data_IF_141957526020
#
_entry.id   IF_141957526020
#
_cell.length_a   1.000
_cell.length_b   1.000
_cell.length_c   1.000
_cell.angle_alpha   90.00
_cell.angle_beta   90.00
_cell.angle_gamma   90.00
#
_symmetry.space_group_name_H-M   'P 1'
#
loop_
_entity.id
_entity.type
_entity.pdbx_description
1 polymer ?
#
# COMPACT_ATOMS: atom_id res chain seq x y z
N UNK A 1 -15.53 -14.69 7.41
CA UNK A 1 -15.63 -13.68 6.38
C UNK A 1 -16.18 -14.67 4.91
N UNK A 2 -16.93 -13.90 4.03
CA UNK A 2 -17.28 -14.69 2.84
C UNK A 2 -16.83 -13.18 1.82
N UNK A 3 -15.92 -13.50 0.69
CA UNK A 3 -15.79 -12.81 -0.58
C UNK A 3 -16.37 -13.23 -1.81
N UNK A 4 -16.70 -12.30 -2.89
CA UNK A 4 -16.92 -13.35 -3.91
C UNK A 4 -15.84 -12.10 -5.31
N UNK A 5 -15.70 -13.03 -6.00
CA UNK A 5 -15.32 -12.56 -7.18
C UNK A 5 -15.79 -12.63 -8.71
N UNK A 6 -16.36 -11.72 -9.41
CA UNK A 6 -16.47 -12.25 -10.72
C UNK A 6 -15.75 -12.94 -11.69
N UNK A 7 -16.06 -13.96 -12.16
CA UNK A 7 -15.17 -15.15 -13.52
C UNK A 7 -16.10 -15.45 -14.23
N UNK A 8 -15.79 -14.84 -15.76
CA UNK A 8 -16.87 -15.75 -16.72
C UNK A 8 -18.35 -15.00 -16.24
N UNK A 9 -18.46 -13.93 -16.19
CA UNK A 9 -19.49 -13.47 -15.65
C UNK A 9 -20.57 -13.49 -14.15
N UNK A 10 -20.14 -14.94 -14.11
CA UNK A 10 -20.29 -15.47 -12.96
C UNK A 10 -19.65 -15.20 -11.39
N UNK A 11 -20.80 -14.74 -10.35
CA UNK A 11 -20.34 -14.44 -9.51
C UNK A 11 -20.02 -15.67 -8.10
N UNK A 12 -18.45 -15.78 -8.33
CA UNK A 12 -18.26 -16.82 -7.10
C UNK A 12 -18.10 -16.06 -5.76
N UNK A 13 -18.26 -16.64 -4.88
CA UNK A 13 -18.27 -16.29 -3.44
C UNK A 13 -17.56 -17.32 -3.01
N UNK A 14 -16.54 -17.65 -1.97
CA UNK A 14 -15.85 -18.24 -0.96
C UNK A 14 -15.76 -17.72 0.34
N UNK A 15 -15.16 -18.33 1.21
CA UNK A 15 -14.73 -18.11 2.72
C UNK A 15 -13.62 -17.60 2.15
N UNK A 16 -12.68 -16.59 2.96
CA UNK A 16 -11.42 -15.53 3.44
C UNK A 16 -10.79 -16.43 4.48
N UNK A 17 -9.92 -16.90 4.09
CA UNK A 17 -9.13 -17.75 5.06
C UNK A 17 -8.60 -16.78 5.95
N UNK A 18 -8.88 -16.81 7.09
CA UNK A 18 -8.44 -16.26 8.15
C UNK A 18 -8.84 -17.13 9.87
N UNK A 19 -7.53 -16.24 10.23
CA UNK A 19 -6.96 -16.82 11.01
C UNK A 19 -7.55 -16.05 12.58
N UNK A 20 -8.36 -16.73 13.32
CA UNK A 20 -9.08 -16.29 14.73
C UNK A 20 -8.14 -15.28 15.27
N UNK A 21 -7.07 -16.13 15.79
CA UNK A 21 -5.63 -15.81 16.46
C UNK A 21 -4.86 -14.68 15.78
N UNK A 22 -4.99 -12.96 16.62
CA UNK A 22 -4.60 -12.31 15.76
C UNK A 22 -3.02 -12.28 16.26
N UNK A 23 -2.00 -11.90 15.11
CA UNK A 23 -0.95 -11.39 14.97
C UNK A 23 -0.38 -10.16 15.86
N UNK A 24 0.21 -10.15 16.74
CA UNK A 24 0.29 -8.90 17.66
C UNK A 24 1.76 -8.31 17.24
N UNK A 25 2.20 -7.24 16.64
CA UNK A 25 3.14 -6.69 16.52
C UNK A 25 3.22 -5.30 17.31
N UNK A 26 4.69 -5.37 18.41
CA UNK A 26 4.88 -4.69 19.20
C UNK A 26 4.94 -3.22 18.69
N UNK A 27 4.80 -1.99 19.46
CA UNK A 27 4.74 -0.68 19.21
C UNK A 27 6.63 -0.29 18.62
N UNK A 28 7.35 -0.60 19.14
CA UNK A 28 8.56 -0.22 19.29
C UNK A 28 8.92 -1.00 17.20
N UNK A 29 8.57 -2.46 17.51
CA UNK A 29 8.58 -3.03 16.35
C UNK A 29 7.82 -2.44 14.82
N UNK A 30 6.56 -1.94 15.03
CA UNK A 30 5.75 -1.02 14.30
C UNK A 30 6.43 0.63 14.09
N UNK A 31 6.89 0.97 14.89
CA UNK A 31 7.80 2.34 14.63
C UNK A 31 8.83 1.72 13.71
N UNK A 32 9.69 1.38 13.85
CA UNK A 32 10.69 0.92 13.27
C UNK A 32 10.59 0.68 11.37
N UNK A 33 9.20 -0.65 11.18
CA UNK A 33 9.08 -0.84 10.23
C UNK A 33 8.36 0.36 9.33
N UNK A 34 7.45 1.32 10.22
CA UNK A 34 6.87 2.42 9.28
C UNK A 34 8.06 3.43 9.34
N UNK A 35 9.16 3.66 9.70
CA UNK A 35 10.06 4.45 9.24
C UNK A 35 11.01 3.70 8.14
N UNK A 36 11.45 2.48 8.25
CA UNK A 36 11.90 2.22 7.04
C UNK A 36 10.58 1.63 5.69
N UNK A 37 9.46 1.99 5.49
CA UNK A 37 8.38 1.97 4.88
C UNK A 37 8.59 3.55 4.12
N UNK A 38 8.41 4.22 5.08
CA UNK A 38 8.45 5.63 4.85
C UNK A 38 9.53 5.77 3.81
N UNK A 39 10.50 5.53 4.21
CA UNK A 39 11.76 5.70 3.57
C UNK A 39 11.88 5.35 2.37
N UNK A 40 11.26 3.83 2.08
CA UNK A 40 11.60 3.04 0.99
C UNK A 40 10.19 3.88 -0.22
N UNK A 41 9.12 4.11 0.28
CA UNK A 41 7.91 4.75 -0.56
C UNK A 41 8.86 5.93 -0.94
N UNK A 42 9.27 7.33 -0.23
CA UNK A 42 10.13 7.92 -0.81
C UNK A 42 11.40 7.73 -1.62
N UNK A 43 11.65 6.96 -1.36
CA UNK A 43 12.94 6.52 -2.70
C UNK A 43 12.50 5.86 -3.95
N UNK A 44 11.33 5.11 -3.93
CA UNK A 44 10.30 5.15 -4.99
C UNK A 44 9.95 6.00 -5.89
N UNK A 45 9.13 7.09 -5.23
CA UNK A 45 8.69 8.38 -5.66
C UNK A 45 9.94 8.99 -6.57
N UNK A 46 11.45 9.50 -6.02
CA UNK A 46 12.56 9.53 -6.21
C UNK A 46 12.73 9.05 -7.60
N UNK A 47 12.87 7.82 -7.70
CA UNK A 47 12.76 7.18 -8.58
C UNK A 47 11.94 7.27 -10.22
N UNK A 48 10.48 7.31 -9.46
CA UNK A 48 9.59 7.49 -10.43
C UNK A 48 9.90 8.86 -11.18
N UNK A 49 10.25 10.18 -10.14
CA UNK A 49 10.35 11.29 -10.81
C UNK A 49 11.32 11.44 -11.91
N UNK A 50 12.78 10.51 -11.38
CA UNK A 50 13.96 10.49 -12.36
C UNK A 50 13.66 9.57 -13.63
N UNK A 51 12.68 8.67 -13.93
CA UNK A 51 12.76 8.00 -15.25
C UNK A 51 11.82 8.45 -16.13
N UNK A 52 10.68 9.62 -15.37
CA UNK A 52 9.62 10.69 -15.99
C UNK A 52 10.64 12.12 -16.00
N UNK A 53 11.72 12.60 -15.93
CA UNK A 53 12.25 13.53 -16.08
C UNK A 53 13.31 13.30 -16.47
N UNK A 54 14.42 13.52 -15.55
CA UNK A 54 15.94 13.80 -16.03
C UNK A 54 16.71 12.88 -16.57
N UNK A 55 16.07 11.80 -16.47
CA UNK A 55 16.88 10.51 -16.56
C UNK A 55 18.26 9.73 -16.14
N UNK A 56 18.37 10.34 -15.00
CA UNK A 56 19.91 10.28 -14.68
C UNK A 56 20.29 8.86 -14.54
N UNK A 57 19.49 7.98 -13.86
CA UNK A 57 19.27 6.45 -13.76
C UNK A 57 19.76 5.74 -14.73
N UNK A 58 19.42 6.50 -16.12
CA UNK A 58 19.36 5.66 -17.69
C UNK A 58 21.08 6.21 -17.81
N UNK A 59 21.10 7.22 -17.78
CA UNK A 59 22.37 8.28 -18.18
C UNK A 59 23.61 8.06 -18.02
N UNK A 60 23.56 7.87 -15.87
CA UNK A 60 24.63 6.84 -15.50
C UNK A 60 24.86 5.37 -15.53
N UNK A 61 24.03 4.65 -15.89
CA UNK A 61 23.80 3.48 -16.23
C UNK A 61 23.85 2.84 -15.33
N UNK A 62 22.92 3.31 -14.48
CA UNK A 62 22.68 2.65 -13.28
C UNK A 62 21.74 1.24 -13.37
N UNK A 63 20.95 1.57 -14.27
CA UNK A 63 20.16 0.22 -14.94
C UNK A 63 19.89 0.60 -16.12
N UNK A 64 20.11 -0.52 -17.08
CA UNK A 64 20.06 -0.58 -18.94
C UNK A 64 18.22 -0.21 -19.12
N UNK A 65 17.98 0.81 -19.99
CA UNK A 65 16.96 1.70 -20.35
C UNK A 65 15.97 0.55 -21.05
N UNK A 66 16.64 -0.41 -21.69
CA UNK A 66 15.49 -1.36 -21.95
C UNK A 66 14.57 -2.04 -20.76
N UNK A 67 15.06 -1.92 -19.77
CA UNK A 67 14.24 -2.28 -18.56
C UNK A 67 13.35 -1.36 -18.02
N UNK A 68 13.41 0.18 -18.43
CA UNK A 68 12.26 0.78 -18.22
C UNK A 68 11.28 0.82 -19.33
N UNK A 69 11.68 0.89 -20.42
CA UNK A 69 11.09 1.44 -21.61
C UNK A 69 10.35 -0.12 -22.05
N UNK A 70 10.86 -0.84 -21.95
CA UNK A 70 9.80 -2.13 -22.27
C UNK A 70 8.87 -2.96 -20.97
N UNK A 71 9.04 -2.32 -19.86
CA UNK A 71 7.88 -2.19 -18.87
C UNK A 71 6.83 -2.19 -19.16
N UNK A 72 6.16 -3.03 -18.85
CA UNK A 72 4.15 -2.76 -19.07
C UNK A 72 3.77 -1.60 -18.00
N UNK A 73 4.44 -1.38 -17.03
CA UNK A 73 4.44 -0.42 -16.23
C UNK A 73 4.30 1.13 -16.52
N UNK A 74 5.49 0.82 -17.87
CA UNK A 74 6.11 2.57 -17.97
C UNK A 74 5.10 3.00 -18.76
N UNK A 75 4.51 4.50 -18.70
CA UNK A 75 3.13 5.22 -19.04
C UNK A 75 3.98 6.32 -20.39
N UNK A 76 4.50 5.73 -21.44
CA UNK A 76 5.08 6.88 -22.07
C UNK A 76 3.97 8.15 -22.39
N UNK A 77 2.54 7.98 -22.46
CA UNK A 77 2.17 9.00 -22.39
C UNK A 77 2.26 10.29 -20.96
N UNK A 78 3.19 9.79 -20.01
CA UNK A 78 3.30 10.25 -18.74
C UNK A 78 5.17 10.98 -18.80
N UNK A 79 5.91 10.25 -20.00
CA UNK A 79 7.32 10.82 -20.45
C UNK A 79 6.81 12.31 -20.22
N UNK A 80 8.03 13.01 -19.41
CA UNK A 80 8.17 14.58 -18.98
C UNK A 80 6.94 15.45 -18.05
N UNK A 81 5.86 14.37 -18.04
CA UNK A 81 4.87 14.65 -16.80
C UNK A 81 5.37 15.12 -15.76
N UNK A 82 5.33 16.19 -14.72
CA UNK A 82 5.54 16.47 -13.62
C UNK A 82 4.17 16.67 -12.73
N UNK A 83 4.05 15.85 -12.02
CA UNK A 83 3.06 15.57 -11.30
C UNK A 83 3.03 16.89 -10.03
N UNK A 84 1.96 17.19 -9.38
CA UNK A 84 2.17 18.39 -8.01
C UNK A 84 2.65 17.25 -6.93
N UNK A 85 3.49 18.25 -6.39
CA UNK A 85 4.86 17.93 -5.32
C UNK A 85 5.77 16.93 -5.74
N UNK A 86 5.62 16.49 -7.26
CA UNK A 86 6.64 15.24 -7.87
C UNK A 86 6.54 14.41 -6.88
N UNK A 87 4.78 14.16 -6.45
CA UNK A 87 4.53 12.44 -5.89
C UNK A 87 3.73 11.59 -7.29
N UNK A 88 4.19 10.61 -7.54
CA UNK A 88 4.17 9.60 -8.10
C UNK A 88 3.07 8.51 -8.00
N UNK A 89 3.38 8.57 -6.70
CA UNK A 89 2.54 7.14 -5.84
C UNK A 89 2.35 7.99 -4.65
N UNK A 90 0.60 7.93 -4.26
CA UNK A 90 0.23 8.49 -2.81
C UNK A 90 -0.46 7.37 -1.90
N UNK A 91 -0.58 6.13 -2.43
CA UNK A 91 -0.93 4.99 -2.01
C UNK A 91 -0.01 3.40 -2.41
N UNK A 92 0.80 3.47 -1.35
CA UNK A 92 1.69 2.05 -1.61
C UNK A 92 1.04 0.68 -0.85
N UNK A 93 0.89 -0.09 -1.12
CA UNK A 93 0.58 -1.54 -0.77
C UNK A 93 1.80 -2.12 -0.88
N UNK A 94 2.71 -2.56 0.56
CA UNK A 94 3.95 -2.76 0.68
C UNK A 94 3.71 -4.17 1.62
N UNK A 95 4.10 -5.48 1.01
CA UNK A 95 4.18 -6.78 1.23
C UNK A 95 5.03 -7.38 2.42
N UNK A 96 5.30 -7.46 3.40
CA UNK A 96 5.88 -7.42 4.26
C UNK A 96 5.80 -8.98 4.63
N UNK A 97 7.24 -9.72 5.11
CA UNK A 97 7.18 -11.36 5.40
C UNK A 97 8.25 -10.79 6.78
N UNK A 98 7.93 -11.75 7.44
CA UNK A 98 9.02 -11.90 9.10
C UNK A 98 9.47 -13.10 8.31
N UNK A 99 10.86 -13.16 8.85
CA UNK A 99 11.76 -14.42 8.02
C UNK A 99 12.25 -15.31 9.66
N UNK A 100 12.85 -16.32 9.47
CA UNK A 100 13.08 -17.75 10.50
C UNK A 100 13.99 -16.65 11.90
N UNK A 101 14.92 -16.00 11.37
CA UNK A 101 15.62 -14.78 12.21
C UNK A 101 14.51 -13.80 12.67
N UNK A 102 13.65 -13.71 12.98
CA UNK A 102 12.68 -12.67 12.66
C UNK A 102 12.95 -11.35 12.27
N UNK A 103 13.69 -11.62 11.39
CA UNK A 103 14.34 -9.93 10.21
C UNK A 103 12.69 -9.73 9.12
N UNK A 104 12.48 -8.43 8.76
CA UNK A 104 11.09 -8.82 8.40
C UNK A 104 12.09 -8.27 6.97
N UNK A 105 11.27 -8.98 6.09
CA UNK A 105 11.70 -8.52 4.60
C UNK A 105 10.42 -7.88 3.58
N UNK A 106 10.53 -7.17 2.84
CA UNK A 106 9.77 -6.56 1.81
C UNK A 106 9.96 -7.67 0.92
N UNK A 107 8.51 -8.30 0.26
CA UNK A 107 8.43 -9.16 -0.91
C UNK A 107 8.04 -8.15 -1.90
N UNK A 108 7.05 -7.54 -1.89
CA UNK A 108 6.75 -7.17 -3.09
C UNK A 108 6.14 -5.19 -2.96
N UNK A 109 6.38 -4.42 -4.14
CA UNK A 109 5.89 -2.88 -3.34
C UNK A 109 4.82 -2.89 -4.79
N UNK A 110 3.43 -2.85 -4.23
CA UNK A 110 2.15 -2.48 -4.91
C UNK A 110 2.03 -0.56 -5.02
N UNK A 111 2.51 -0.43 -5.72
CA UNK A 111 2.31 0.84 -5.95
C UNK A 111 1.32 1.61 -7.33
N UNK A 112 1.08 0.91 -8.21
CA UNK A 112 -0.01 0.79 -9.00
C UNK A 112 -1.53 1.22 -9.07
N UNK A 113 -1.97 0.00 -8.31
CA UNK A 113 -3.38 -0.06 -8.08
C UNK A 113 -3.30 -0.97 -6.78
N UNK A 114 -2.71 -0.58 -5.17
CA UNK A 114 -3.16 -0.96 -3.92
C UNK A 114 -4.19 -1.23 -3.63
N UNK A 115 -4.92 -2.53 -3.23
CA UNK A 115 -6.16 -2.89 -2.91
C UNK A 115 -6.35 -3.56 -1.31
N UNK A 116 -7.30 -3.74 -1.15
CA UNK A 116 -7.72 -5.18 -0.22
C UNK A 116 -7.42 -4.36 1.60
N UNK A 117 -7.53 -3.13 1.61
CA UNK A 117 -7.81 -2.55 3.03
C UNK A 117 -8.82 -3.19 3.78
N UNK A 118 -9.47 -2.90 3.25
CA UNK A 118 -10.78 -3.24 3.65
C UNK A 118 -10.96 -4.47 5.12
N UNK A 119 -10.36 -5.38 4.42
CA UNK A 119 -9.63 -6.67 4.31
C UNK A 119 -9.26 -6.99 5.85
N UNK A 120 -8.12 -5.88 6.71
CA UNK A 120 -7.60 -5.54 7.71
C UNK A 120 -8.74 -5.20 8.84
N UNK A 121 -9.13 -4.30 7.91
CA UNK A 121 -10.44 -3.59 8.74
C UNK A 121 -12.11 -4.32 9.19
N UNK A 122 -11.85 -4.68 8.46
CA UNK A 122 -13.03 -6.33 8.88
C UNK A 122 -12.57 -7.28 9.55
N UNK A 123 -10.91 -7.86 9.54
CA UNK A 123 -10.59 -8.73 10.20
C UNK A 123 -10.36 -8.31 11.64
N UNK A 124 -9.92 -7.38 11.81
CA UNK A 124 -10.00 -6.62 13.06
C UNK A 124 -11.06 -6.28 13.98
N UNK A 125 -11.49 -5.81 13.35
CA UNK A 125 -13.47 -6.00 13.73
C UNK A 125 -14.03 -7.15 14.38
N UNK A 126 -14.00 -7.90 13.70
CA UNK A 126 -14.28 -9.77 14.25
C UNK A 126 -13.34 -9.86 15.21
N UNK A 127 -12.10 -10.18 15.35
CA UNK A 127 -11.23 -10.43 16.09
C UNK A 127 -11.55 -9.56 17.62
N UNK A 128 -11.79 -8.33 17.47
CA UNK A 128 -12.47 -7.86 18.82
C UNK A 128 -13.81 -8.07 19.24
N UNK A 129 -14.74 -8.96 18.45
CA UNK A 129 -16.11 -8.89 18.71
C UNK A 129 -16.06 -10.75 19.38
N UNK A 130 -14.73 -11.92 18.71
CA UNK A 130 -14.43 -12.91 18.76
C UNK A 130 -13.72 -12.89 20.50
N UNK A 131 -12.62 -11.85 20.82
CA UNK A 131 -11.50 -11.79 21.95
C UNK A 131 -11.86 -10.30 22.56
N UNK A 132 -12.83 -10.10 22.97
CA UNK A 132 -12.98 -8.50 23.49
C UNK A 132 -12.03 -8.73 24.75
N UNK A 133 -11.91 -9.62 25.72
CA UNK A 133 -10.68 -8.96 26.44
C UNK A 133 -9.21 -8.62 26.17
N UNK A 134 -8.63 -9.40 24.78
CA UNK A 134 -7.41 -9.00 24.09
C UNK A 134 -7.32 -7.68 23.86
N UNK A 135 -8.49 -7.10 23.59
CA UNK A 135 -8.81 -5.70 23.11
C UNK A 135 -8.64 -4.72 24.38
N UNK A 136 -9.51 -5.05 25.16
CA UNK A 136 -9.32 -4.46 26.60
C UNK A 136 -8.37 -4.21 27.34
N UNK A 137 -7.51 -5.41 27.73
CA UNK A 137 -6.58 -5.64 28.08
C UNK A 137 -5.13 -4.92 27.82
N UNK A 138 -5.24 -4.87 26.41
CA UNK A 138 -4.17 -4.42 25.61
C UNK A 138 -4.34 -2.75 24.80
N UNK A 139 -3.40 -1.75 25.16
CA UNK A 139 -3.53 -0.51 24.22
C UNK A 139 -3.21 -1.03 22.34
N UNK A 140 -4.36 -1.16 21.47
CA UNK A 140 -4.34 -1.47 20.24
C UNK A 140 -4.78 -0.60 19.26
N UNK A 141 -3.80 -0.10 18.70
CA UNK A 141 -3.86 0.56 17.99
C UNK A 141 -5.00 0.88 16.75
N UNK A 142 -5.86 1.98 16.28
CA UNK A 142 -7.13 1.68 15.50
C UNK A 142 -6.73 1.78 14.05
N UNK A 143 -7.57 1.01 13.10
CA UNK A 143 -7.24 1.33 11.29
C UNK A 143 -8.53 1.70 11.22
N UNK A 144 -9.48 2.50 11.83
CA UNK A 144 -10.59 2.78 11.43
C UNK A 144 -10.63 4.18 10.73
N UNK A 145 -9.62 5.09 11.05
CA UNK A 145 -9.44 5.89 10.19
C UNK A 145 -8.64 5.79 8.50
N UNK A 146 -8.63 4.59 8.15
CA UNK A 146 -8.00 4.65 6.94
C UNK A 146 -9.09 5.38 5.89
N UNK A 147 -10.66 5.10 5.72
CA UNK A 147 -11.25 6.51 4.74
C UNK A 147 -11.01 7.56 5.29
N UNK A 148 -10.98 8.05 6.40
CA UNK A 148 -10.59 9.35 6.43
C UNK A 148 -8.77 9.92 5.82
N UNK A 149 -7.94 8.71 6.18
CA UNK A 149 -6.80 8.94 5.46
C UNK A 149 -7.09 9.00 3.84
N UNK A 150 -7.70 8.08 3.12
CA UNK A 150 -7.90 8.32 1.60
C UNK A 150 -8.73 9.66 1.46
N UNK A 151 -9.61 10.05 2.09
CA UNK A 151 -10.19 11.48 1.47
C UNK A 151 -9.06 12.73 1.37
N UNK A 152 -7.89 12.42 2.45
CA UNK A 152 -7.04 13.81 3.13
C UNK A 152 -6.62 13.08 1.44
N UNK A 153 -5.48 12.16 0.95
CA UNK A 153 -4.86 12.25 0.05
C UNK A 153 -5.99 12.54 -1.27
N UNK A 154 -6.65 12.11 -1.40
CA UNK A 154 -8.04 13.30 -2.76
C UNK A 154 -7.94 14.93 -2.52
N UNK A 155 -8.58 14.86 -1.32
CA UNK A 155 -8.03 16.45 -1.36
C UNK A 155 -7.15 17.02 -1.62
N UNK A 156 -5.38 16.42 -0.93
CA UNK A 156 -4.60 16.88 -1.32
C UNK A 156 -3.98 17.05 -2.92
N UNK A 157 -4.54 15.71 -4.22
CA UNK A 157 -4.64 16.04 -5.29
C UNK A 157 -5.53 17.03 -6.44
N UNK A 158 -6.58 16.94 -5.43
CA UNK A 158 -7.89 17.67 -6.03
C UNK A 158 -7.40 19.05 -6.95
N UNK A 159 -7.93 19.32 -7.57
CA UNK A 159 -7.45 21.02 -8.31
C UNK A 159 -8.68 21.39 -8.35
N UNK A 160 -9.85 21.43 -8.12
CA UNK A 160 -11.16 21.99 -7.57
C UNK A 160 -12.28 20.94 -7.59
N UNK A 161 -13.50 21.59 -6.90
CA UNK A 161 -14.60 20.36 -7.10
C UNK A 161 -15.00 19.35 -5.13
N UNK A 162 -15.78 18.75 -5.44
CA UNK A 162 -16.03 17.76 -4.49
C UNK A 162 -15.57 16.09 -4.21
N UNK A 163 -14.42 16.10 -3.72
CA UNK A 163 -14.36 14.46 -3.60
C UNK A 163 -15.92 13.91 -3.05
N UNK A 164 -16.37 12.80 -4.07
CA UNK A 164 -17.16 11.63 -3.11
C UNK A 164 -16.22 10.59 -3.40
N UNK A 165 -16.31 9.84 -2.13
CA UNK A 165 -16.16 8.46 -1.85
C UNK A 165 -17.25 7.41 -1.97
N UNK A 166 -17.20 6.42 -2.56
CA UNK A 166 -18.33 5.50 -2.70
C UNK A 166 -18.24 4.63 -2.01
#
# INVERSE_FOLDING_TARGET
VKFGLYKNNKFNERLFPFDTIPRIIPKNEFEFLEKGLKQRVYALNLFLNDIYSDKKIIRDKIIPEEFIYTSPGFSAPCDKLTPPKKIYNHISGIDLVQGKDMCWYVLEDNLRIPSGASYPMIARELCRRASPDTFQNNSVDDNRDYGGLLRRVLDDVNTGGINVIL
#
